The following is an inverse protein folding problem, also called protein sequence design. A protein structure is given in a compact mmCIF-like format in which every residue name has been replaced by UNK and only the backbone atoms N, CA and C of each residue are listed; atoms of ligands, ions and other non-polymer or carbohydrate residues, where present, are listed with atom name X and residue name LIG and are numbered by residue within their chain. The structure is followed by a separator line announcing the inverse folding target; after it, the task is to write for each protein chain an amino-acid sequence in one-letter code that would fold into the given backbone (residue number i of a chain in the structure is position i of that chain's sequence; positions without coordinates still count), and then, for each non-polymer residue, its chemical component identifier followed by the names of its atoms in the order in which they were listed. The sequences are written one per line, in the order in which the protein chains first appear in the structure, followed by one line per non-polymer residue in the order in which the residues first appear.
data_IF_330542281817
#
_entry.id   IF_330542281817
#
_cell.length_a   1.000
_cell.length_b   1.000
_cell.length_c   1.000
_cell.angle_alpha   90.00
_cell.angle_beta   90.00
_cell.angle_gamma   90.00
#
_symmetry.space_group_name_H-M   'P 1'
#
loop_
_entity.id
_entity.type
_entity.pdbx_description
1 polymer ?
#
# COMPACT_ATOMS: atom_id res chain seq x y z
N UNK A 1 13.82 79.12 -2.52
CA UNK A 1 13.85 79.19 -0.76
C UNK A 1 12.51 78.38 -0.95
N UNK A 2 12.35 77.51 0.08
CA UNK A 2 10.79 77.18 0.92
C UNK A 2 9.87 77.46 0.99
N UNK A 3 9.04 76.44 0.71
CA UNK A 3 8.13 75.47 1.21
C UNK A 3 6.85 76.14 1.46
N UNK A 4 5.72 74.73 1.33
CA UNK A 4 5.44 73.60 1.93
C UNK A 4 4.00 73.54 1.78
N UNK A 5 4.16 71.76 1.48
CA UNK A 5 3.20 70.47 1.51
C UNK A 5 2.18 70.52 2.57
N UNK A 6 0.96 70.72 2.26
CA UNK A 6 -0.30 70.60 3.56
C UNK A 6 -0.63 68.72 3.13
N UNK A 7 -0.07 68.36 3.93
CA UNK A 7 -0.95 66.67 3.91
C UNK A 7 -1.39 66.34 5.57
N UNK A 8 -2.28 66.05 5.64
CA UNK A 8 -3.34 65.88 6.52
C UNK A 8 -3.05 63.98 7.32
N UNK A 9 -3.59 64.45 8.70
CA UNK A 9 -3.58 63.72 9.52
C UNK A 9 -4.35 62.43 9.47
N UNK A 10 -4.57 61.21 10.07
CA UNK A 10 -5.40 60.52 10.51
C UNK A 10 -4.06 59.18 11.06
N UNK A 11 -4.08 59.12 12.00
CA UNK A 11 -4.38 57.95 13.21
C UNK A 11 -3.63 56.10 13.22
N UNK A 12 -2.51 56.12 13.63
CA UNK A 12 -2.06 55.01 13.87
C UNK A 12 -2.75 53.96 15.02
N UNK A 13 -3.45 52.87 14.22
CA UNK A 13 -3.94 51.34 15.12
C UNK A 13 -2.67 51.08 15.03
N UNK A 14 -1.85 50.61 16.50
CA UNK A 14 -1.40 50.09 17.17
C UNK A 14 -2.03 48.93 17.26
N UNK A 15 -1.65 47.56 16.14
CA UNK A 15 -2.05 45.80 17.03
C UNK A 15 -0.87 45.28 17.16
N UNK A 16 -0.77 44.84 18.47
CA UNK A 16 -0.66 44.45 19.39
C UNK A 16 -1.09 42.36 19.00
N UNK A 17 -0.19 41.81 18.59
CA UNK A 17 -1.11 40.42 18.72
C UNK A 17 0.34 39.42 19.93
N UNK A 18 0.07 39.33 20.95
CA UNK A 18 0.69 38.15 21.99
C UNK A 18 0.22 37.58 21.75
N UNK A 19 0.43 36.00 21.98
CA UNK A 19 0.71 34.91 22.39
C UNK A 19 -0.28 33.36 22.01
N UNK A 20 0.09 32.60 21.80
CA UNK A 20 -0.11 31.45 21.54
C UNK A 20 -0.58 30.64 20.12
N UNK A 21 0.35 30.06 19.94
CA UNK A 21 0.57 28.62 20.39
C UNK A 21 2.03 27.54 19.44
N UNK A 22 2.20 27.19 20.60
CA UNK A 22 3.49 25.64 20.13
C UNK A 22 2.87 25.26 19.39
N UNK A 23 3.42 24.68 18.28
CA UNK A 23 3.28 23.66 17.08
C UNK A 23 4.05 22.61 17.75
N UNK A 24 3.71 21.86 18.76
CA UNK A 24 3.66 20.40 19.51
C UNK A 24 3.47 19.68 17.58
N UNK A 25 5.00 19.65 17.24
CA UNK A 25 4.91 18.54 15.66
C UNK A 25 5.48 17.02 16.91
N UNK A 26 3.94 16.85 16.99
CA UNK A 26 3.38 15.44 17.50
C UNK A 26 3.69 14.32 16.15
N UNK A 27 4.93 13.75 16.48
CA UNK A 27 5.78 12.98 14.90
C UNK A 27 4.58 11.25 15.67
N UNK A 28 3.65 11.35 14.83
CA UNK A 28 3.14 10.23 14.35
C UNK A 28 3.07 9.98 12.83
N UNK A 29 4.50 9.92 12.65
CA UNK A 29 4.71 8.69 11.55
C UNK A 29 4.27 7.54 11.68
N UNK A 30 3.73 6.75 10.85
CA UNK A 30 3.78 5.51 10.47
C UNK A 30 2.13 4.79 11.40
N UNK A 31 1.19 5.11 10.48
CA UNK A 31 -0.10 4.73 10.71
C UNK A 31 -0.52 4.78 9.46
N UNK A 32 0.40 4.84 8.20
CA UNK A 32 0.04 4.73 6.65
C UNK A 32 -0.97 3.76 6.61
N UNK A 33 -2.38 3.53 6.83
CA UNK A 33 -3.46 2.97 6.53
C UNK A 33 -3.70 3.37 5.39
N UNK A 34 -3.25 2.24 4.30
CA UNK A 34 -3.21 2.13 2.87
C UNK A 34 -4.81 1.73 2.57
N UNK A 35 -5.83 2.51 3.07
CA UNK A 35 -7.44 3.20 2.95
C UNK A 35 -7.41 3.47 1.62
N UNK A 36 -7.03 3.21 0.57
CA UNK A 36 -7.30 3.67 -0.43
C UNK A 36 -8.88 2.90 -0.97
N UNK A 37 -9.45 3.74 -0.82
CA UNK A 37 -11.14 2.94 -0.79
C UNK A 37 -11.27 2.21 -2.20
N UNK A 38 -11.47 0.97 -1.90
CA UNK A 38 -12.27 0.23 -3.09
C UNK A 38 -13.20 0.88 -4.32
N UNK A 39 -12.47 1.57 -4.88
CA UNK A 39 -13.14 2.30 -6.08
C UNK A 39 -13.36 1.28 -7.32
N UNK A 40 -14.45 0.27 -7.34
CA UNK A 40 -14.03 -0.53 -8.23
C UNK A 40 -14.56 0.25 -9.82
N UNK A 41 -14.01 -0.25 -10.64
CA UNK A 41 -14.01 0.18 -12.22
C UNK A 41 -15.07 -1.20 -12.50
N UNK A 42 -15.78 -1.37 -11.96
CA UNK A 42 -17.10 -2.24 -11.64
C UNK A 42 -17.76 -1.50 -11.38
N UNK A 43 -19.28 -1.47 -12.48
CA UNK A 43 -20.34 -0.39 -12.05
C UNK A 43 -20.69 -0.52 -10.62
N UNK A 44 -21.00 1.02 -10.48
CA UNK A 44 -21.50 1.24 -9.38
C UNK A 44 -22.43 0.27 -8.72
N UNK A 45 -21.95 -0.92 -7.95
CA UNK A 45 -22.69 -1.90 -7.02
C UNK A 45 -22.63 -0.89 -5.78
N UNK A 46 -23.84 0.31 -5.64
CA UNK A 46 -23.51 1.13 -4.03
C UNK A 46 -23.12 -0.64 -2.84
N UNK A 47 -21.64 -0.42 -2.57
CA UNK A 47 -21.35 -1.11 -1.75
C UNK A 47 -22.37 -1.33 -0.39
N UNK A 48 -23.30 -2.01 0.31
CA UNK A 48 -24.07 -1.86 1.39
C UNK A 48 -22.80 -1.97 2.74
N UNK A 49 -23.08 -0.58 3.14
CA UNK A 49 -22.26 -0.61 4.46
C UNK A 49 -22.13 -1.54 5.50
N UNK A 50 -23.48 -2.47 5.56
CA UNK A 50 -23.70 -3.11 6.54
C UNK A 50 -22.81 -4.72 5.74
N UNK A 51 -22.55 -5.52 4.74
CA UNK A 51 -22.01 -6.24 4.01
C UNK A 51 -20.46 -5.35 4.13
N UNK A 52 -19.63 -4.75 4.16
CA UNK A 52 -18.89 -4.06 4.46
C UNK A 52 -18.03 -4.60 6.17
N UNK A 53 -18.97 -4.05 6.93
CA UNK A 53 -18.69 -4.13 8.25
C UNK A 53 -18.66 -5.85 8.69
N UNK A 54 -19.84 -6.33 8.41
CA UNK A 54 -19.75 -8.19 8.49
C UNK A 54 -18.58 -8.50 7.75
N UNK A 55 -18.26 -8.03 6.51
CA UNK A 55 -16.85 -8.86 5.94
C UNK A 55 -15.73 -8.48 6.88
N UNK A 56 -15.58 -7.32 7.06
CA UNK A 56 -14.50 -6.94 8.02
C UNK A 56 -14.54 -7.56 9.58
N UNK A 57 -15.61 -7.93 10.27
CA UNK A 57 -16.20 -8.59 11.34
C UNK A 57 -15.76 -10.08 11.03
N UNK A 58 -16.24 -10.74 9.99
CA UNK A 58 -15.99 -12.24 9.48
C UNK A 58 -14.29 -12.61 9.40
N UNK A 59 -13.55 -11.17 9.10
CA UNK A 59 -11.94 -11.57 8.46
C UNK A 59 -11.42 -11.03 10.21
N UNK A 60 -11.78 -10.51 11.27
CA UNK A 60 -11.24 -10.50 12.38
C UNK A 60 -11.53 -11.32 13.03
N UNK A 61 -12.36 -11.99 13.34
CA UNK A 61 -13.13 -13.51 13.40
C UNK A 61 -12.13 -14.52 13.18
N UNK A 62 -11.66 -14.88 12.05
CA UNK A 62 -10.92 -15.62 11.67
C UNK A 62 -9.72 -15.66 12.16
N UNK A 63 -8.81 -14.15 11.36
CA UNK A 63 -7.52 -14.01 11.79
C UNK A 63 -7.38 -14.25 13.62
N UNK A 64 -8.43 -14.01 14.43
CA UNK A 64 -8.07 -14.27 15.61
C UNK A 64 -8.25 -15.91 15.99
N UNK A 65 -8.94 -16.38 15.47
CA UNK A 65 -9.23 -17.51 15.47
C UNK A 65 -7.29 -18.47 14.87
N UNK A 66 -6.74 -17.78 14.02
CA UNK A 66 -5.15 -18.12 13.34
C UNK A 66 -4.91 -17.81 14.63
N UNK A 67 -4.56 -16.90 15.40
CA UNK A 67 -3.68 -16.54 16.45
C UNK A 67 -4.20 -17.57 17.66
N UNK A 68 -5.07 -17.64 17.78
CA UNK A 68 -5.49 -18.43 19.10
C UNK A 68 -4.76 -20.04 18.64
N UNK A 69 -5.01 -20.73 17.92
CA UNK A 69 -4.59 -21.78 17.19
C UNK A 69 -3.23 -22.40 16.98
N UNK A 70 -2.22 -20.78 16.42
CA UNK A 70 -0.79 -21.20 16.61
C UNK A 70 -0.47 -20.70 17.91
N UNK A 71 -0.69 -19.69 18.92
CA UNK A 71 -0.73 -19.95 20.00
C UNK A 71 -0.44 -21.44 21.24
N UNK A 72 -1.54 -22.12 20.73
CA UNK A 72 -2.05 -23.37 21.57
C UNK A 72 -1.31 -24.44 20.58
N UNK A 73 -0.04 -24.02 19.83
CA UNK A 73 0.86 -24.87 19.28
C UNK A 73 2.24 -24.10 19.73
N UNK A 74 2.24 -23.54 20.24
CA UNK A 74 3.76 -22.65 21.29
C UNK A 74 3.95 -21.86 19.96
N UNK A 75 3.35 -21.35 18.61
CA UNK A 75 3.84 -20.17 17.83
C UNK A 75 3.19 -18.93 18.59
N UNK A 76 4.50 -18.21 18.89
CA UNK A 76 3.76 -16.75 19.37
C UNK A 76 4.02 -15.44 18.73
N UNK A 77 3.23 -14.74 18.03
CA UNK A 77 3.28 -13.74 17.27
C UNK A 77 2.93 -12.45 17.92
N UNK A 78 3.89 -11.27 17.55
CA UNK A 78 4.21 -9.77 18.48
C UNK A 78 3.12 -9.65 17.05
N UNK A 79 2.84 -8.13 17.77
CA UNK A 79 1.53 -7.10 17.28
C UNK A 79 2.67 -6.63 16.20
N UNK A 80 3.62 -6.62 16.23
CA UNK A 80 4.28 -5.81 15.08
C UNK A 80 4.43 -6.68 14.14
N UNK A 81 4.64 -7.75 14.06
CA UNK A 81 4.36 -9.05 13.41
C UNK A 81 3.45 -9.54 12.38
N UNK A 82 2.15 -9.10 13.37
CA UNK A 82 0.50 -9.24 12.61
C UNK A 82 0.47 -7.92 11.92
N UNK A 83 0.63 -6.79 11.98
CA UNK A 83 0.04 -6.19 11.13
C UNK A 83 1.61 -6.19 9.98
N UNK A 84 2.67 -6.42 10.02
CA UNK A 84 3.78 -6.22 9.04
C UNK A 84 3.22 -7.39 8.23
N UNK A 85 2.77 -8.82 8.28
CA UNK A 85 2.04 -9.59 7.93
C UNK A 85 0.64 -8.85 7.23
N UNK A 86 -0.11 -8.22 7.75
CA UNK A 86 -1.52 -7.71 7.28
C UNK A 86 -1.31 -6.76 5.95
N UNK A 87 0.00 -5.81 5.80
CA UNK A 87 0.20 -5.31 4.80
C UNK A 87 0.61 -5.62 3.72
N UNK A 88 1.35 -6.56 3.71
CA UNK A 88 2.12 -7.67 2.63
C UNK A 88 0.77 -7.28 1.03
N UNK A 89 -0.35 -7.99 1.35
CA UNK A 89 -1.40 -8.28 0.06
C UNK A 89 -1.86 -6.97 -0.21
N UNK A 90 -2.38 -5.78 0.87
CA UNK A 90 -2.82 -4.34 0.13
C UNK A 90 -1.13 -3.74 -0.52
N UNK A 91 -0.04 -3.15 0.46
CA UNK A 91 0.84 -2.57 -0.59
C UNK A 91 1.09 -3.43 -2.24
N UNK A 92 1.36 -4.75 -2.36
CA UNK A 92 1.63 -5.47 -3.57
C UNK A 92 0.36 -5.35 -4.30
N UNK A 93 -1.05 -5.51 -3.88
CA UNK A 93 -2.15 -5.04 -4.84
C UNK A 93 -1.99 -3.68 -5.53
N UNK A 94 -1.85 -2.84 -4.40
CA UNK A 94 -2.05 -1.10 -4.30
C UNK A 94 -0.92 -0.81 -5.39
N UNK A 95 -0.05 -1.03 -5.53
CA UNK A 95 1.31 -0.80 -6.38
C UNK A 95 0.89 -1.91 -7.60
N UNK A 96 0.13 -2.42 -7.89
CA UNK A 96 -0.15 -2.80 -9.50
C UNK A 96 -1.12 -2.29 -10.10
N UNK A 97 -2.15 -1.75 -8.93
CA UNK A 97 -3.22 -1.05 -9.42
C UNK A 97 -3.00 0.20 -9.55
N UNK A 98 -1.54 0.75 -8.92
CA UNK A 98 -1.78 2.14 -9.03
C UNK A 98 -0.33 2.46 -10.10
N UNK A 99 0.44 1.89 -10.65
CA UNK A 99 0.98 1.46 -11.50
C UNK A 99 0.32 1.18 -13.08
N UNK A 100 -0.72 0.59 -13.19
CA UNK A 100 -1.81 0.43 -14.28
C UNK A 100 -2.29 2.03 -14.29
N UNK A 101 -3.44 2.19 -13.52
CA UNK A 101 -4.02 3.31 -13.18
C UNK A 101 -3.36 4.60 -13.95
N UNK A 102 -1.96 4.58 -13.63
CA UNK A 102 -1.00 5.86 -14.18
C UNK A 102 -0.59 5.65 -14.97
N UNK A 103 -0.87 5.92 -15.94
CA UNK A 103 0.05 6.19 -17.58
C UNK A 103 1.63 6.53 -17.10
N UNK A 104 1.82 7.44 -16.86
CA UNK A 104 3.27 8.22 -16.19
C UNK A 104 3.75 7.39 -15.54
N UNK A 105 3.12 6.49 -14.65
CA UNK A 105 3.94 5.17 -13.75
C UNK A 105 4.29 3.96 -14.34
N UNK A 106 3.25 4.01 -15.30
CA UNK A 106 3.20 2.37 -16.30
C UNK A 106 4.91 2.72 -17.42
N UNK A 107 4.71 3.69 -18.06
CA UNK A 107 5.42 4.15 -19.12
C UNK A 107 6.95 4.19 -18.39
N UNK A 108 7.34 4.50 -16.94
CA UNK A 108 8.53 4.95 -15.96
C UNK A 108 8.79 3.40 -15.84
N UNK A 109 7.58 2.56 -15.27
CA UNK A 109 7.88 0.62 -15.14
C UNK A 109 8.37 0.65 -16.73
N UNK A 110 7.36 0.18 -17.42
CA UNK A 110 7.75 -0.03 -18.97
C UNK A 110 9.44 -0.16 -19.65
N UNK A 111 9.51 1.57 -18.84
CA UNK A 111 11.17 1.52 -19.05
C UNK A 111 12.20 1.04 -18.38
N UNK A 112 11.91 1.46 -16.82
CA UNK A 112 12.61 0.50 -16.13
C UNK A 112 13.00 -1.34 -16.46
N UNK A 113 11.63 -1.88 -16.40
CA UNK A 113 11.55 -3.45 -17.47
C UNK A 113 12.24 -3.38 -18.48
N UNK A 114 12.55 -2.60 -19.38
CA UNK A 114 13.48 -2.62 -20.66
C UNK A 114 15.04 -2.39 -20.25
N UNK A 115 15.04 -1.64 -19.37
CA UNK A 115 16.39 -1.21 -19.36
C UNK A 115 17.45 -2.42 -18.13
N UNK A 116 16.09 -3.23 -17.72
CA UNK A 116 16.66 -4.16 -17.05
C UNK A 116 16.70 -5.81 -17.46
N UNK A 117 18.30 -5.74 -17.77
CA UNK A 117 18.67 -7.08 -18.68
C UNK A 117 18.43 -8.66 -17.76
N UNK A 118 18.37 -8.48 -16.75
CA UNK A 118 18.27 -9.41 -15.91
C UNK A 118 16.53 -10.29 -15.73
N UNK A 119 16.01 -9.65 -16.50
CA UNK A 119 14.31 -9.72 -16.37
C UNK A 119 13.98 -11.13 -17.23
N UNK A 120 14.58 -12.79 -16.98
CA UNK A 120 14.00 -13.54 -17.60
C UNK A 120 12.63 -14.24 -17.73
N UNK A 121 11.88 -13.43 -19.07
CA UNK A 121 10.69 -14.18 -19.08
C UNK A 121 9.70 -13.24 -20.19
N UNK A 122 8.80 -13.78 -20.23
CA UNK A 122 7.54 -12.59 -21.02
C UNK A 122 6.84 -11.90 -20.22
N UNK A 123 6.58 -11.63 -18.89
CA UNK A 123 6.07 -10.77 -18.15
C UNK A 123 6.48 -9.47 -18.43
N UNK A 124 5.47 -8.58 -18.59
CA UNK A 124 5.70 -6.74 -18.95
C UNK A 124 5.41 -6.11 -18.05
N UNK A 125 3.85 -6.87 -17.17
CA UNK A 125 3.54 -6.32 -16.26
C UNK A 125 3.08 -6.40 -14.85
N UNK A 126 2.84 -6.14 -13.94
CA UNK A 126 2.32 -6.25 -12.44
C UNK A 126 1.03 -6.96 -12.93
N UNK A 127 0.99 -7.85 -12.33
CA UNK A 127 -0.92 -8.49 -12.60
C UNK A 127 -1.37 -7.91 -11.40
N UNK A 128 -3.13 -7.42 -11.89
CA UNK A 128 -3.26 -6.29 -10.45
C UNK A 128 -4.54 -7.92 -9.60
N UNK A 129 -4.90 -7.48 -8.45
CA UNK A 129 -5.87 -8.34 -8.21
C UNK A 129 -6.68 -8.43 -7.99
N UNK A 130 -7.55 -9.51 -8.40
CA UNK A 130 -9.16 -10.03 -9.24
C UNK A 130 -9.93 -10.50 -8.03
N UNK A 131 -10.51 -10.06 -7.18
CA UNK A 131 -11.49 -10.30 -5.75
C UNK A 131 -11.87 -11.39 -6.01
N UNK A 132 -13.07 -11.55 -7.40
CA UNK A 132 -13.51 -12.82 -7.78
C UNK A 132 -12.78 -14.26 -8.04
N UNK A 133 -11.55 -14.25 -8.60
CA UNK A 133 -10.32 -15.31 -8.98
C UNK A 133 -9.96 -15.86 -7.46
N UNK A 134 -10.05 -16.85 -7.10
CA UNK A 134 -9.24 -17.50 -6.11
C UNK A 134 -7.70 -17.54 -5.90
N UNK A 135 -7.33 -17.26 -7.37
CA UNK A 135 -5.57 -17.77 -7.29
C UNK A 135 -5.21 -16.45 -7.45
N UNK A 136 -6.19 -15.11 -8.17
CA UNK A 136 -5.29 -14.03 -8.04
C UNK A 136 -4.27 -12.89 -6.99
N UNK A 137 -4.53 -13.53 -5.48
CA UNK A 137 -3.45 -13.35 -4.44
C UNK A 137 -2.21 -13.63 -5.28
N UNK A 138 -1.57 -15.33 -5.55
CA UNK A 138 -1.03 -15.69 -5.80
C UNK A 138 -0.20 -15.16 -7.16
N UNK A 139 -1.18 -14.98 -8.26
CA UNK A 139 -0.35 -14.06 -9.39
C UNK A 139 -0.11 -12.87 -9.27
N UNK A 140 -0.60 -12.24 -8.46
CA UNK A 140 -0.13 -10.77 -7.96
C UNK A 140 1.04 -11.35 -7.24
N UNK A 141 1.02 -11.55 -6.23
CA UNK A 141 2.58 -11.98 -5.67
C UNK A 141 4.13 -12.95 -6.81
N UNK A 142 3.56 -13.78 -7.34
CA UNK A 142 4.35 -14.08 -8.21
C UNK A 142 5.03 -12.89 -9.56
N UNK A 143 4.13 -12.65 -9.40
CA UNK A 143 4.48 -11.14 -10.21
C UNK A 143 5.56 -10.15 -9.53
N UNK A 144 4.91 -9.85 -8.60
CA UNK A 144 5.80 -8.89 -7.43
C UNK A 144 7.21 -9.06 -7.28
N UNK A 145 7.56 -10.84 -7.40
CA UNK A 145 8.88 -11.10 -6.54
C UNK A 145 9.42 -11.15 -8.21
N UNK A 146 8.75 -11.40 -9.24
CA UNK A 146 9.70 -11.37 -11.07
C UNK A 146 9.77 -10.13 -11.11
N UNK A 147 9.04 -9.37 -10.24
CA UNK A 147 10.01 -7.55 -10.82
C UNK A 147 10.32 -6.78 -9.76
N UNK A 148 11.17 -7.53 -8.32
CA UNK A 148 11.61 -7.20 -7.03
C UNK A 148 12.81 -5.89 -7.51
N UNK A 149 13.42 -6.47 -8.16
CA UNK A 149 14.30 -5.04 -8.70
C UNK A 149 14.21 -4.03 -9.40
N UNK A 150 12.82 -4.39 -10.31
CA UNK A 150 12.25 -3.19 -11.05
C UNK A 150 11.35 -2.03 -9.72
N UNK A 151 10.55 -2.78 -8.93
CA UNK A 151 10.03 -2.10 -8.02
C UNK A 151 10.69 -1.55 -6.78
N UNK A 152 11.61 -1.67 -6.33
CA UNK A 152 12.27 -1.44 -5.31
C UNK A 152 12.97 -0.09 -6.07
N UNK A 153 13.44 0.21 -7.29
CA UNK A 153 14.09 1.10 -8.23
C UNK A 153 13.18 1.98 -8.45
N UNK A 154 11.63 1.50 -8.35
CA UNK A 154 10.66 2.52 -8.71
C UNK A 154 10.16 2.94 -7.34
N UNK A 155 9.80 2.54 -6.36
CA UNK A 155 9.46 2.75 -4.89
C UNK A 155 10.68 3.78 -4.18
N UNK A 156 11.58 3.44 -4.82
CA UNK A 156 12.54 4.70 -4.37
C UNK A 156 12.99 5.97 -4.88
N UNK A 157 12.22 6.42 -5.95
CA UNK A 157 11.67 7.51 -6.67
C UNK A 157 11.37 8.55 -5.66
N UNK A 158 12.03 8.83 -4.59
CA UNK A 158 10.85 10.23 -4.02
C UNK A 158 9.71 10.85 -4.91
N UNK A 159 10.09 11.21 -6.20
CA UNK A 159 8.93 12.14 -6.91
C UNK A 159 7.66 11.49 -6.96
N UNK A 160 7.79 10.37 -6.82
CA UNK A 160 6.34 8.90 -7.17
C UNK A 160 5.72 9.01 -6.07
N UNK A 161 6.29 9.39 -4.61
CA UNK A 161 5.32 9.12 -4.00
C UNK A 161 4.49 7.37 -3.57
N UNK A 162 5.94 6.61 -4.09
CA UNK A 162 5.58 4.88 -4.46
C UNK A 162 5.79 4.84 -2.87
N UNK A 163 6.57 5.10 -2.13
CA UNK A 163 7.60 4.60 -0.80
C UNK A 163 6.53 3.45 -0.03
N UNK A 164 5.44 3.84 0.18
CA UNK A 164 4.34 3.49 1.25
C UNK A 164 3.89 2.02 0.57
N UNK A 165 4.14 1.98 -0.34
CA UNK A 165 4.10 0.87 -1.14
C UNK A 165 5.31 -0.23 -1.21
N UNK A 166 6.16 0.16 -0.59
CA UNK A 166 7.63 -1.02 -0.39
C UNK A 166 7.21 -2.00 0.93
N UNK A 167 7.77 -2.81 -0.06
CA UNK A 167 8.20 -4.01 1.24
C UNK A 167 9.56 -4.15 2.07
N UNK A 168 9.55 -4.37 3.45
CA UNK A 168 10.71 -4.15 4.32
C UNK A 168 11.35 -5.61 3.98
N UNK A 169 12.57 -5.52 4.82
CA UNK A 169 12.85 -7.31 4.33
C UNK A 169 12.31 -8.31 4.99
N UNK A 170 11.62 -8.01 6.12
CA UNK A 170 10.86 -8.58 6.86
C UNK A 170 9.89 -8.95 6.18
N UNK A 171 9.21 -8.27 5.48
CA UNK A 171 7.70 -8.81 4.61
C UNK A 171 7.86 -8.89 3.75
N UNK A 172 9.62 -8.98 2.70
CA UNK A 172 9.70 -9.81 1.57
C UNK A 172 9.67 -11.37 2.17
N UNK A 173 10.45 -11.68 3.37
CA UNK A 173 10.47 -12.84 3.85
C UNK A 173 8.82 -13.71 4.19
N UNK A 174 8.24 -12.83 4.97
CA UNK A 174 6.77 -13.25 5.07
C UNK A 174 5.85 -13.39 3.87
N UNK A 175 6.30 -12.59 2.69
CA UNK A 175 5.71 -12.77 1.10
C UNK A 175 6.13 -14.20 0.74
N UNK A 176 7.81 -14.82 1.11
CA UNK A 176 8.51 -15.67 0.58
C UNK A 176 7.41 -17.08 0.85
N UNK A 177 7.49 -16.90 2.66
CA UNK A 177 6.84 -18.45 2.83
C UNK A 177 5.26 -18.07 2.75
N UNK A 178 4.31 -16.92 2.30
CA UNK A 178 3.41 -17.31 2.07
C UNK A 178 3.18 -17.55 0.52
N UNK A 179 3.80 -17.16 -0.70
CA UNK A 179 4.04 -17.55 -1.73
C UNK A 179 4.14 -19.38 -1.63
N UNK A 180 5.15 -19.68 -1.09
CA UNK A 180 5.86 -21.17 -1.07
C UNK A 180 4.41 -22.09 -0.37
N UNK A 181 3.50 -21.63 0.28
CA UNK A 181 2.55 -22.58 0.85
C UNK A 181 1.28 -21.74 0.06
N UNK A 182 1.33 -21.17 -0.72
CA UNK A 182 0.13 -21.10 -1.74
C UNK A 182 0.35 -21.64 -2.56
N UNK A 183 1.54 -21.71 -3.45
CA UNK A 183 2.07 -22.99 -4.47
C UNK A 183 1.71 -24.74 -3.74
N UNK A 184 1.79 -24.73 -3.07
CA UNK A 184 1.53 -25.87 -2.21
C UNK A 184 0.40 -26.55 -2.06
N UNK A 185 -0.67 -25.40 -2.02
CA UNK A 185 -1.92 -25.36 -1.59
C UNK A 185 -2.57 -25.72 -3.51
N UNK A 186 -2.10 -24.89 -4.46
CA UNK A 186 -2.53 -24.45 -6.02
C UNK A 186 -1.89 -25.87 -6.28
N UNK A 187 -1.14 -26.77 -5.93
CA UNK A 187 -0.47 -27.95 -6.94
C UNK A 187 -1.54 -29.08 -6.37
N UNK A 188 -1.41 -29.35 -4.95
CA UNK A 188 -2.72 -30.09 -4.53
C UNK A 188 -4.17 -30.13 -5.46
N UNK A 189 -4.42 -29.02 -5.09
CA UNK A 189 -5.88 -28.54 -6.02
C UNK A 189 -6.02 -29.14 -7.70
N UNK A 190 -4.57 -28.87 -8.24
CA UNK A 190 -4.50 -29.33 -9.36
C UNK A 190 -3.99 -30.71 -10.11
N UNK A 191 -3.46 -31.39 -8.58
CA UNK A 191 -3.31 -32.97 -8.84
C UNK A 191 -4.33 -33.73 -8.14
N UNK A 192 -5.14 -33.27 -7.16
CA UNK A 192 -6.15 -34.26 -6.71
C UNK A 192 -7.37 -34.49 -7.93
N UNK A 193 -7.07 -33.71 -9.30
CA UNK A 193 -7.99 -34.13 -10.41
C UNK A 193 -7.79 -35.27 -11.25
N UNK A 194 -6.60 -36.57 -10.84
CA UNK A 194 -6.17 -37.76 -12.16
C UNK A 194 -6.65 -38.81 -11.05
#
# INVERSE_FOLDING_TARGET
MRAGEVLNASTEEEIVLESGDEYSDSGDEDNFAVNEEADATIEEVEEDEGQTAHNDQVAKSVQERAVQYMQSHHVYLDADEVEEALQIFPRVAGLARRVHDSSTLKEKFDKLVSETESLEGNRTALVRRVPTRWNSDLDCLLAHFYFKEVIEQLTAIPSLGLKHYSLSDSQWKLAEDVREILLVRANILLSGHN
#
